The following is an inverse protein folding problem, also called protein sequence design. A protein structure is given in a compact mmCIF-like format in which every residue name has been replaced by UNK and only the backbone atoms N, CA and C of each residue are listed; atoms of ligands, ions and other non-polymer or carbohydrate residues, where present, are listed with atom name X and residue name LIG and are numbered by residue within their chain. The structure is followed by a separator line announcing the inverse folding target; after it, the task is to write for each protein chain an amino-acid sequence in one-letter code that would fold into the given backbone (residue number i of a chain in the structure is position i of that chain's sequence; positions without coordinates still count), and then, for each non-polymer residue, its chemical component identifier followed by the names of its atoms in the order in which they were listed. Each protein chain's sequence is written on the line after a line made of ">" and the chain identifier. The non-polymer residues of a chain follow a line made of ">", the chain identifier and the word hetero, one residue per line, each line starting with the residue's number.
data_IF_064360531073
#
_entry.id   IF_064360531073
#
_cell.length_a   1.000
_cell.length_b   1.000
_cell.length_c   1.000
_cell.angle_alpha   90.00
_cell.angle_beta   90.00
_cell.angle_gamma   90.00
#
_symmetry.space_group_name_H-M   'P 1'
#
loop_
_entity.id
_entity.type
_entity.pdbx_description
1 polymer ?
#
# COMPACT_ATOMS: atom_id res chain seq x y z
N UNK A 1 5.23 -15.69 30.13
CA UNK A 1 3.43 -15.31 29.14
C UNK A 1 3.31 -14.24 28.48
N UNK A 2 4.03 -12.86 29.38
CA UNK A 2 4.01 -11.54 29.10
C UNK A 2 4.08 -11.62 27.48
N UNK A 3 5.64 -12.41 26.66
CA UNK A 3 5.63 -12.02 25.28
C UNK A 3 4.77 -12.54 24.70
N UNK A 4 4.52 -13.94 25.29
CA UNK A 4 3.43 -14.59 23.70
C UNK A 4 2.08 -13.78 24.14
N UNK A 5 1.92 -12.88 24.87
CA UNK A 5 0.62 -12.11 24.58
C UNK A 5 0.54 -11.09 23.48
N UNK A 6 1.89 -10.62 23.65
CA UNK A 6 2.54 -9.58 22.73
C UNK A 6 2.86 -9.65 21.47
N UNK A 7 3.20 -10.86 21.23
CA UNK A 7 3.41 -11.30 19.88
C UNK A 7 2.21 -11.81 19.23
N UNK A 8 1.23 -12.17 20.19
CA UNK A 8 -0.31 -12.69 19.97
C UNK A 8 -0.70 -11.17 19.44
N UNK A 9 -0.55 -10.00 19.61
CA UNK A 9 -1.38 -8.73 19.46
C UNK A 9 -0.23 -8.09 18.11
N UNK A 10 0.34 -8.75 17.90
CA UNK A 10 0.98 -8.47 16.44
C UNK A 10 0.43 -8.74 15.64
N UNK A 11 -0.26 -10.15 15.45
CA UNK A 11 -0.51 -10.88 14.82
C UNK A 11 -2.24 -10.79 14.19
N UNK A 12 -2.61 -9.86 15.41
CA UNK A 12 -4.18 -9.46 15.60
C UNK A 12 -4.04 -7.98 14.80
N UNK A 13 -3.37 -7.52 14.95
CA UNK A 13 -2.88 -6.31 14.51
C UNK A 13 -2.65 -6.44 12.81
N UNK A 14 -2.04 -6.96 12.44
CA UNK A 14 -1.54 -7.80 10.94
C UNK A 14 -2.94 -8.65 10.42
N UNK A 15 -3.58 -9.10 10.81
CA UNK A 15 -4.40 -9.64 10.55
C UNK A 15 -5.95 -8.72 10.16
N UNK A 16 -6.19 -7.32 11.07
CA UNK A 16 -6.67 -6.61 10.58
C UNK A 16 -5.90 -5.44 9.61
N UNK A 17 -4.96 -5.18 9.38
CA UNK A 17 -4.51 -4.39 8.33
C UNK A 17 -5.10 -5.55 6.80
N UNK A 18 -4.12 -6.79 6.79
CA UNK A 18 -4.69 -7.39 5.65
C UNK A 18 -5.85 -7.32 5.26
N UNK A 19 -6.92 -7.69 6.28
CA UNK A 19 -8.36 -7.55 5.93
C UNK A 19 -8.79 -6.16 5.04
N UNK A 20 -8.17 -4.81 5.91
CA UNK A 20 -8.18 -3.81 4.95
C UNK A 20 -7.56 -3.24 3.90
N UNK A 21 -6.31 -4.39 3.78
CA UNK A 21 -5.91 -3.84 2.29
C UNK A 21 -6.94 -4.93 1.68
N UNK A 22 -7.25 -5.72 1.93
CA UNK A 22 -8.10 -6.50 0.82
C UNK A 22 -9.42 -5.26 0.33
N UNK A 23 -9.90 -5.00 1.48
CA UNK A 23 -11.40 -4.02 1.16
C UNK A 23 -10.84 -2.54 0.56
N UNK A 24 -9.37 -1.99 0.43
CA UNK A 24 -9.01 -1.15 -0.65
C UNK A 24 -8.56 -1.36 -1.90
N UNK A 25 -8.12 -2.75 -1.95
CA UNK A 25 -7.71 -3.44 -3.57
C UNK A 25 -8.67 -3.48 -3.88
N UNK A 26 -9.73 -4.04 -3.46
CA UNK A 26 -11.03 -4.34 -3.85
C UNK A 26 -11.98 -3.93 -4.41
N UNK A 27 -12.13 -2.61 -3.54
CA UNK A 27 -12.41 -0.86 -4.39
C UNK A 27 -12.48 -0.20 -4.95
N UNK A 28 -10.86 0.08 -4.46
CA UNK A 28 -9.94 1.34 -4.68
C UNK A 28 -9.74 0.70 -6.37
N UNK A 29 -9.26 -0.42 -6.75
CA UNK A 29 -8.96 -1.08 -7.94
C UNK A 29 -10.24 -1.32 -8.94
N UNK A 30 -11.29 -1.19 -8.32
CA UNK A 30 -12.51 -1.66 -8.90
C UNK A 30 -13.29 -0.24 -9.78
N UNK A 31 -13.24 0.87 -8.63
CA UNK A 31 -13.07 1.82 -8.51
C UNK A 31 -12.81 2.94 -9.28
N UNK A 32 -11.66 2.59 -9.51
CA UNK A 32 -10.46 2.81 -10.59
C UNK A 32 -10.76 2.61 -12.21
N UNK A 33 -10.76 1.39 -12.19
CA UNK A 33 -11.08 0.56 -13.59
C UNK A 33 -12.79 1.53 -14.10
N UNK A 34 -13.74 1.46 -12.75
CA UNK A 34 -15.31 2.24 -13.72
C UNK A 34 -14.75 3.50 -13.58
N UNK A 35 -14.23 3.98 -13.30
CA UNK A 35 -13.63 5.74 -13.44
C UNK A 35 -12.22 6.23 -14.38
N UNK A 36 -11.97 5.21 -14.93
CA UNK A 36 -11.02 5.47 -16.04
C UNK A 36 -9.68 6.02 -15.30
N UNK A 37 -9.29 6.31 -13.70
CA UNK A 37 -8.71 6.62 -12.99
C UNK A 37 -7.33 5.97 -12.70
N UNK A 38 -6.07 6.32 -12.87
CA UNK A 38 -4.96 5.93 -13.51
C UNK A 38 -4.58 5.67 -11.53
N UNK A 39 -5.10 7.07 -10.90
CA UNK A 39 -4.59 7.36 -9.32
C UNK A 39 -5.03 6.45 -8.67
N UNK A 40 -6.58 6.01 -9.22
CA UNK A 40 -7.21 5.00 -7.78
C UNK A 40 -6.74 3.37 -8.12
N UNK A 41 -6.68 3.26 -9.63
CA UNK A 41 -5.73 1.84 -10.30
C UNK A 41 -4.65 1.56 -8.99
N UNK A 42 -3.72 2.52 -9.25
CA UNK A 42 -2.92 2.34 -8.67
C UNK A 42 -2.74 2.30 -7.29
N UNK A 43 -3.06 2.84 -6.27
CA UNK A 43 -3.91 3.00 -4.46
C UNK A 43 -4.45 1.34 -4.45
N UNK A 44 -5.05 1.11 -5.20
CA UNK A 44 -5.99 -0.32 -5.27
C UNK A 44 -4.75 -1.36 -5.52
N UNK A 45 -3.69 -1.36 -6.32
CA UNK A 45 -2.60 -2.42 -6.56
C UNK A 45 -1.55 -1.90 -5.78
N UNK A 46 -1.53 -0.55 -5.21
CA UNK A 46 -0.27 -0.98 -3.66
C UNK A 46 -0.75 -1.46 -2.65
N UNK A 47 -2.02 -1.52 -1.95
CA UNK A 47 -2.63 -2.00 -1.26
C UNK A 47 -2.61 -3.96 -1.53
N UNK A 48 -2.84 -4.28 -3.08
CA UNK A 48 -2.17 -5.78 -2.89
C UNK A 48 -0.65 -6.20 -2.92
N UNK A 49 0.42 -5.31 -2.80
CA UNK A 49 1.17 -5.73 -2.68
C UNK A 49 1.20 -5.53 -1.23
N UNK A 50 0.71 -4.49 -0.21
CA UNK A 50 0.39 -4.69 1.38
C UNK A 50 -0.15 -5.76 1.76
N UNK A 51 -1.04 -6.35 0.68
CA UNK A 51 -1.50 -7.81 1.45
C UNK A 51 -0.15 -8.80 1.42
N UNK A 52 0.56 -9.10 -0.02
CA UNK A 52 1.73 -9.80 0.01
C UNK A 52 3.13 -9.56 0.72
N UNK A 53 2.99 -8.39 1.67
CA UNK A 53 3.72 -8.14 2.22
C UNK A 53 3.33 -8.72 3.86
N UNK A 54 2.11 -8.29 4.00
CA UNK A 54 1.68 -8.21 5.36
C UNK A 54 1.49 -10.33 5.44
N UNK A 55 0.93 -10.69 4.73
CA UNK A 55 1.37 -12.20 4.32
C UNK A 55 2.77 -13.06 4.97
N UNK A 56 3.95 -12.33 4.27
CA UNK A 56 4.93 -12.89 4.61
C UNK A 56 5.13 -12.36 6.30
N UNK A 57 5.40 -11.39 6.21
CA UNK A 57 5.26 -10.52 8.13
C UNK A 57 4.65 -11.70 9.15
N UNK A 58 3.05 -12.07 9.06
CA UNK A 58 2.57 -13.05 9.42
C UNK A 58 3.49 -14.35 9.67
N UNK A 59 3.53 -14.92 8.56
CA UNK A 59 4.41 -16.33 8.95
C UNK A 59 5.66 -15.92 9.39
N UNK A 60 6.20 -15.21 9.65
CA UNK A 60 7.35 -15.05 10.20
C UNK A 60 7.34 -14.42 11.69
N UNK A 61 5.68 -13.86 12.18
CA UNK A 61 5.45 -13.40 13.33
C UNK A 61 5.03 -14.99 14.29
N UNK A 62 4.43 -15.87 13.24
CA UNK A 62 4.32 -16.78 13.66
C UNK A 62 5.54 -18.02 13.68
N UNK A 63 6.58 -18.24 13.41
CA UNK A 63 7.50 -19.13 13.48
C UNK A 63 7.94 -18.50 14.81
N UNK A 64 8.15 -17.13 14.91
CA UNK A 64 8.95 -16.42 15.85
C UNK A 64 7.93 -16.85 17.31
N UNK A 65 6.68 -17.29 17.47
CA UNK A 65 5.83 -17.01 18.09
C UNK A 65 6.05 -18.54 18.57
N UNK A 66 6.46 -19.87 17.85
CA UNK A 66 6.32 -20.81 18.06
C UNK A 66 7.34 -21.55 18.06
N UNK A 67 8.48 -21.08 17.92
CA UNK A 67 10.54 -21.15 18.01
C UNK A 67 10.65 -21.86 17.64
N UNK A 68 10.24 -22.30 16.31
CA UNK A 68 10.43 -22.94 15.05
C UNK A 68 11.46 -22.56 14.46
N UNK A 69 12.96 -23.40 14.16
CA UNK A 69 13.40 -22.81 13.18
C UNK A 69 13.72 -22.81 12.07
N UNK A 70 12.39 -22.26 11.50
CA UNK A 70 12.31 -22.07 10.09
C UNK A 70 13.47 -21.17 9.66
N UNK A 71 14.28 -21.50 7.69
CA UNK A 71 14.99 -20.35 7.35
C UNK A 71 14.03 -19.19 6.70
N UNK A 72 13.61 -18.28 8.03
CA UNK A 72 13.05 -17.18 7.09
C UNK A 72 13.62 -16.33 6.10
N UNK A 73 14.84 -16.35 6.33
CA UNK A 73 15.48 -14.99 5.93
C UNK A 73 15.85 -15.58 4.36
N UNK A 74 15.26 -16.42 3.88
CA UNK A 74 15.44 -16.82 2.25
C UNK A 74 13.98 -16.80 2.14
N UNK A 75 12.89 -16.73 2.71
CA UNK A 75 11.47 -16.00 2.24
C UNK A 75 11.30 -14.86 2.28
N UNK A 76 11.92 -14.17 3.17
CA UNK A 76 12.15 -12.97 3.35
C UNK A 76 12.50 -12.38 2.05
N UNK A 77 14.11 -12.78 1.68
CA UNK A 77 14.15 -12.14 0.11
C UNK A 77 14.06 -12.47 -1.06
N UNK A 78 13.04 -13.19 -0.95
CA UNK A 78 12.48 -13.91 -2.29
C UNK A 78 11.27 -12.79 -2.48
N UNK A 79 10.55 -12.57 -1.16
CA UNK A 79 9.32 -11.96 -1.19
C UNK A 79 9.65 -10.67 -1.84
N UNK A 80 10.62 -9.88 -0.90
CA UNK A 80 10.69 -8.65 -1.06
C UNK A 80 11.68 -8.32 -2.40
N UNK A 81 12.02 -8.95 -3.21
CA UNK A 81 12.50 -9.23 -4.87
C UNK A 81 11.29 -9.36 -6.04
N UNK A 82 10.00 -10.39 -5.39
CA UNK A 82 9.09 -10.26 -5.87
C UNK A 82 8.15 -9.03 -6.01
N UNK A 83 8.02 -8.38 -4.93
CA UNK A 83 7.21 -7.20 -4.39
C UNK A 83 8.10 -5.74 -4.84
N UNK A 84 9.20 -5.85 -5.16
CA UNK A 84 9.91 -5.09 -5.75
C UNK A 84 10.09 -4.88 -7.16
N UNK A 85 9.82 -6.05 -7.72
CA UNK A 85 9.84 -5.83 -9.20
C UNK A 85 8.46 -5.59 -10.05
N UNK A 86 7.46 -6.38 -8.85
CA UNK A 86 5.78 -5.89 -9.12
C UNK A 86 5.67 -4.35 -9.13
N UNK A 87 6.13 -3.36 -8.29
CA UNK A 87 6.12 -2.29 -7.69
C UNK A 87 6.42 -1.52 -9.09
N UNK A 88 7.76 -2.01 -8.89
CA UNK A 88 9.02 -1.53 -10.25
C UNK A 88 7.40 -1.33 -11.58
N UNK A 89 7.18 -2.63 -11.84
CA UNK A 89 6.11 -2.60 -13.27
C UNK A 89 5.04 -1.89 -12.77
N UNK A 90 4.65 -1.55 -11.85
CA UNK A 90 3.14 -1.04 -11.57
C UNK A 90 3.56 0.90 -11.80
N UNK A 91 5.11 0.95 -11.18
CA UNK A 91 4.96 2.32 -11.75
C UNK A 91 5.39 2.87 -13.00
N UNK A 92 6.11 1.59 -14.07
CA UNK A 92 6.08 1.50 -15.47
C UNK A 92 4.46 1.97 -15.93
N UNK A 93 3.67 0.86 -15.64
CA UNK A 93 2.36 0.73 -16.12
C UNK A 93 1.50 2.03 -15.54
N UNK A 94 1.44 2.62 -14.79
CA UNK A 94 1.34 4.05 -14.51
C UNK A 94 2.05 5.41 -15.10
N UNK A 95 3.31 5.85 -15.13
CA UNK A 95 4.25 6.02 -16.32
C UNK A 95 3.72 6.33 -17.48
N UNK A 96 3.39 4.92 -18.04
CA UNK A 96 3.08 5.30 -19.52
C UNK A 96 1.71 5.23 -19.69
N UNK A 97 0.84 4.57 -18.71
CA UNK A 97 -0.87 5.38 -18.84
C UNK A 97 -1.23 6.56 -18.72
N UNK A 98 -0.66 7.50 -17.75
CA UNK A 98 -0.53 8.78 -17.13
C UNK A 98 0.05 9.94 -18.44
N UNK A 99 1.27 8.83 -19.17
CA UNK A 99 1.64 9.77 -20.16
C UNK A 99 0.75 10.08 -21.10
N UNK A 100 0.18 8.46 -21.71
CA UNK A 100 -0.91 8.61 -22.76
C UNK A 100 -2.07 9.24 -22.36
N UNK A 101 -3.05 8.89 -21.37
CA UNK A 101 -4.49 9.92 -20.92
C UNK A 101 -3.52 11.53 -21.46
N UNK A 102 -2.26 12.13 -20.51
CA UNK A 102 -2.08 13.57 -21.14
C UNK A 102 -1.93 13.63 -22.39
N UNK A 103 -1.42 12.69 -23.11
CA UNK A 103 -1.13 13.04 -24.28
C UNK A 103 -2.64 13.17 -25.24
N UNK A 104 -3.78 12.38 -25.31
CA UNK A 104 -5.01 12.21 -25.83
C UNK A 104 -6.03 12.93 -25.05
N UNK A 105 -5.72 14.06 -23.94
CA UNK A 105 -6.40 14.57 -23.33
C UNK A 105 -7.47 13.76 -22.92
N UNK A 106 -7.20 13.12 -22.24
CA UNK A 106 -8.27 12.18 -21.87
C UNK A 106 -8.06 12.29 -19.99
N UNK A 107 -9.22 12.43 -19.38
CA UNK A 107 -9.53 12.84 -18.02
C UNK A 107 -10.27 11.83 -16.82
N UNK A 108 -10.27 11.51 -15.96
CA UNK A 108 -10.77 10.43 -15.18
C UNK A 108 -12.13 10.98 -14.58
N UNK A 109 -13.22 10.39 -14.59
CA UNK A 109 -14.34 10.30 -14.57
C UNK A 109 -14.56 10.60 -12.43
N UNK A 110 -15.64 11.35 -12.83
CA UNK A 110 -15.74 11.99 -11.02
C UNK A 110 -16.26 10.61 -9.98
N UNK A 111 -15.76 9.97 -9.09
CA UNK A 111 -15.80 8.43 -8.10
C UNK A 111 -16.34 9.46 -6.71
N UNK A 112 -17.48 8.82 -6.31
CA UNK A 112 -17.98 8.92 -4.77
C UNK A 112 -17.03 8.17 -4.19
N UNK A 113 -17.38 6.93 -4.90
CA UNK A 113 -16.74 5.75 -4.09
C UNK A 113 -15.54 5.55 -3.76
N UNK A 114 -14.80 6.01 -4.54
CA UNK A 114 -12.91 6.77 -5.13
C UNK A 114 -12.87 7.64 -3.73
N UNK A 115 -13.64 8.74 -3.49
CA UNK A 115 -13.35 9.69 -2.69
C UNK A 115 -13.91 8.96 -0.99
N UNK A 116 -14.80 7.86 -0.71
CA UNK A 116 -15.30 7.09 0.69
C UNK A 116 -14.02 6.40 0.66
N UNK A 117 -13.48 5.78 0.11
CA UNK A 117 -12.33 4.35 0.06
C UNK A 117 -10.76 5.90 0.59
N UNK A 118 -10.59 6.67 -0.07
CA UNK A 118 -9.14 7.64 -0.03
C UNK A 118 -9.16 8.31 1.09
N UNK A 119 -10.68 8.84 2.01
CA UNK A 119 -11.24 9.09 3.48
C UNK A 119 -10.88 8.12 4.09
N UNK A 120 -11.41 6.96 4.18
CA UNK A 120 -11.46 5.92 5.07
C UNK A 120 -9.85 5.48 5.32
N UNK A 121 -9.63 5.47 4.06
CA UNK A 121 -7.91 4.42 4.14
C UNK A 121 -6.83 5.96 5.15
N UNK A 122 -7.30 7.36 4.08
CA UNK A 122 -6.39 8.45 5.24
C UNK A 122 -6.67 8.47 7.14
N UNK A 123 -8.11 7.75 7.57
CA UNK A 123 -7.90 7.90 9.17
C UNK A 123 -7.79 6.70 9.00
N UNK A 124 -7.56 5.35 8.57
CA UNK A 124 -7.74 3.88 9.33
C UNK A 124 -6.24 3.59 9.39
N UNK A 125 -5.28 4.08 8.40
CA UNK A 125 -4.11 3.76 7.72
C UNK A 125 -3.11 4.34 9.08
N UNK A 126 -3.51 5.48 9.85
CA UNK A 126 -2.47 6.22 10.61
C UNK A 126 -2.73 5.37 12.14
N UNK A 127 -3.93 4.64 12.02
CA UNK A 127 -4.35 4.05 13.85
C UNK A 127 -3.62 2.88 13.12
N UNK A 128 -3.48 2.06 12.03
CA UNK A 128 -2.88 0.45 12.02
C UNK A 128 -1.47 0.75 12.09
N UNK A 129 -0.85 2.12 11.73
CA UNK A 129 0.97 2.13 11.45
C UNK A 129 1.01 2.29 13.30
N UNK A 130 0.27 3.28 13.85
CA UNK A 130 0.42 3.25 14.98
C UNK A 130 0.95 2.32 15.93
N UNK A 131 -0.02 1.29 15.56
CA UNK A 131 -0.52 -0.29 16.59
C UNK A 131 0.65 -0.75 16.09
N UNK A 132 1.04 -1.01 14.86
CA UNK A 132 1.47 -1.90 14.27
C UNK A 132 3.33 -1.27 14.60
N UNK A 133 3.64 -0.05 14.61
CA UNK A 133 4.96 0.51 15.21
C UNK A 133 5.34 0.28 16.93
N UNK A 134 4.18 0.60 17.45
CA UNK A 134 4.29 -0.02 19.17
C UNK A 134 4.45 -1.22 19.32
N UNK A 135 3.74 -2.13 18.90
CA UNK A 135 3.83 -3.41 18.95
C UNK A 135 5.10 -3.60 18.37
N UNK A 136 6.14 -3.50 17.51
CA UNK A 136 7.12 -3.86 16.93
C UNK A 136 8.14 -3.39 17.94
N UNK A 137 7.70 -2.05 18.03
CA UNK A 137 8.78 -1.63 19.37
C UNK A 137 8.68 -2.69 20.36
N UNK A 138 7.67 -2.78 21.08
CA UNK A 138 7.34 -3.63 22.72
C UNK A 138 8.27 -5.49 22.37
N UNK A 139 8.04 -5.85 21.20
CA UNK A 139 8.05 -7.01 20.74
C UNK A 139 9.77 -7.38 20.28
N UNK A 140 10.31 -5.90 19.78
CA UNK A 140 11.79 -5.79 19.01
C UNK A 140 11.79 -6.58 17.58
N UNK A 141 10.54 -6.34 16.63
CA UNK A 141 10.58 -6.46 15.39
C UNK A 141 10.64 -5.79 14.68
N UNK A 142 11.68 -5.72 13.81
CA UNK A 142 12.13 -4.55 13.26
C UNK A 142 11.30 -4.58 11.66
N UNK A 143 10.90 -6.09 11.22
CA UNK A 143 10.00 -6.20 10.26
C UNK A 143 8.23 -5.57 10.40
N UNK A 144 8.14 -5.56 11.77
CA UNK A 144 6.75 -4.98 11.99
C UNK A 144 6.96 -3.32 12.06
N UNK A 145 8.00 -2.85 12.56
CA UNK A 145 8.12 -1.54 12.35
C UNK A 145 8.45 -1.16 11.08
N UNK A 146 9.01 -1.77 10.13
CA UNK A 146 9.02 -1.79 8.30
C UNK A 146 7.47 -1.48 8.03
N UNK A 147 6.72 -2.98 8.16
CA UNK A 147 5.74 -2.52 7.98
C UNK A 147 4.53 -1.24 8.59
N UNK A 148 4.83 -0.75 9.39
CA UNK A 148 4.15 -0.15 10.06
C UNK A 148 4.64 1.38 8.93
N UNK A 149 5.85 1.38 8.49
CA UNK A 149 5.82 2.71 7.47
C UNK A 149 5.42 2.72 6.16
N UNK A 150 5.08 0.92 5.87
CA UNK A 150 4.27 0.95 4.54
C UNK A 150 3.11 1.58 4.51
N UNK A 151 2.13 1.08 5.73
CA UNK A 151 0.80 1.73 6.40
C UNK A 151 0.97 3.67 6.43
N UNK A 152 2.20 4.02 6.77
CA UNK A 152 2.29 5.40 6.52
C UNK A 152 1.91 5.68 5.06
N UNK A 153 3.01 4.95 4.33
CA UNK A 153 3.06 5.22 2.82
C UNK A 153 1.59 5.68 2.35
N UNK A 154 1.07 4.48 2.27
CA UNK A 154 -0.40 4.24 1.98
C UNK A 154 -1.04 5.54 2.10
N UNK A 155 -1.66 5.85 3.65
CA UNK A 155 -1.81 7.66 4.17
C UNK A 155 -1.47 8.24 3.11
N UNK A 156 -0.38 8.13 2.77
CA UNK A 156 -0.26 9.69 2.06
C UNK A 156 -0.26 9.50 0.37
N UNK A 157 -0.80 8.01 0.04
CA UNK A 157 -1.14 7.95 -1.16
C UNK A 157 -2.52 7.92 -1.05
N UNK A 158 -3.03 8.07 -0.16
CA UNK A 158 -4.93 7.62 -0.02
C UNK A 158 -4.78 9.39 -0.37
N UNK A 159 -4.02 10.10 0.88
CA UNK A 159 -4.46 11.80 0.40
C UNK A 159 -3.72 12.24 -0.76
N UNK A 160 -3.26 11.86 -1.67
CA UNK A 160 -2.87 12.06 -2.65
C UNK A 160 -4.21 11.36 -3.93
N UNK A 161 -4.78 10.72 -3.76
CA UNK A 161 -6.14 10.00 -4.77
C UNK A 161 -6.91 10.94 -3.94
N UNK A 162 -7.26 11.44 -2.58
CA UNK A 162 -8.17 12.28 -2.30
C UNK A 162 -7.73 13.56 -2.29
N UNK A 163 -7.06 13.89 -3.06
CA UNK A 163 -6.65 15.46 -3.57
C UNK A 163 -7.06 14.99 -5.00
N UNK A 164 -6.46 14.59 -5.50
CA UNK A 164 -7.15 14.35 -6.62
C UNK A 164 -8.36 13.96 -7.23
N UNK A 165 -9.37 13.33 -6.48
CA UNK A 165 -10.23 13.39 -6.41
C UNK A 165 -11.31 14.17 -6.67
N UNK A 166 -10.92 15.04 -5.09
CA UNK A 166 -11.83 16.42 -4.84
C UNK A 166 -11.55 17.23 -6.18
N UNK A 167 -9.98 17.52 -6.48
CA UNK A 167 -10.01 18.54 -7.52
C UNK A 167 -10.94 18.15 -8.60
N UNK A 168 -10.61 16.95 -9.18
CA UNK A 168 -11.38 16.31 -10.86
C UNK A 168 -13.05 17.02 -10.14
N UNK A 169 -13.72 16.41 -9.07
CA UNK A 169 -15.03 16.36 -8.69
C UNK A 169 -15.72 18.18 -8.76
N UNK A 170 -14.53 19.28 -8.05
CA UNK A 170 -15.11 20.42 -8.08
C UNK A 170 -14.55 21.25 -9.65
N UNK A 171 -13.42 20.79 -10.20
CA UNK A 171 -12.84 21.80 -11.29
C UNK A 171 -13.04 20.76 -12.69
N UNK A 172 -13.18 20.02 -12.43
CA UNK A 172 -13.32 19.02 -13.86
C UNK A 172 -12.01 19.17 -14.89
N UNK A 173 -10.85 19.03 -14.33
CA UNK A 173 -9.38 19.18 -14.45
C UNK A 173 -9.17 17.80 -15.08
N UNK A 174 -9.19 17.75 -16.72
CA UNK A 174 -8.84 16.16 -17.26
C UNK A 174 -7.55 15.81 -16.84
N UNK A 175 -6.34 16.78 -16.13
CA UNK A 175 -4.60 16.16 -16.28
C UNK A 175 -4.43 15.88 -14.70
N UNK A 176 -5.83 15.85 -14.18
CA UNK A 176 -5.33 15.63 -12.47
C UNK A 176 -5.03 14.51 -12.47
N UNK A 177 -5.74 13.90 -12.58
CA UNK A 177 -5.59 11.96 -12.39
C UNK A 177 -4.47 11.57 -12.55
N UNK A 178 -3.43 11.75 -14.04
CA UNK A 178 -2.77 11.76 -14.51
C UNK A 178 -1.43 12.23 -13.41
N UNK A 179 -1.80 13.46 -13.52
CA UNK A 179 -0.80 14.50 -12.50
C UNK A 179 -0.32 13.47 -11.22
N UNK A 180 -1.78 13.04 -10.30
CA UNK A 180 -1.68 12.67 -8.99
C UNK A 180 -1.19 10.70 -9.28
N UNK A 181 -1.64 10.34 -9.72
CA UNK A 181 -0.63 9.06 -10.81
C UNK A 181 0.83 9.53 -10.61
N UNK A 182 1.10 9.81 -11.45
CA UNK A 182 3.11 10.16 -11.49
C UNK A 182 3.41 10.80 -10.46
N UNK A 183 2.65 11.21 -9.30
CA UNK A 183 2.62 11.72 -8.01
C UNK A 183 2.82 10.43 -7.13
N UNK A 184 2.18 9.44 -7.32
CA UNK A 184 2.01 8.28 -6.60
C UNK A 184 3.47 7.13 -6.78
N UNK A 185 3.99 7.59 -8.28
CA UNK A 185 5.07 6.76 -8.63
C UNK A 185 6.47 7.91 -7.84
N UNK A 186 6.46 8.75 -7.74
CA UNK A 186 7.69 9.38 -6.96
C UNK A 186 7.73 9.23 -5.57
N UNK A 187 6.45 8.70 -5.27
CA UNK A 187 6.45 8.02 -3.70
C UNK A 187 6.99 6.76 -3.27
N UNK A 188 6.48 5.96 -4.22
CA UNK A 188 6.36 4.66 -4.19
C UNK A 188 7.56 4.01 -5.06
N UNK A 189 8.04 5.36 -6.28
CA UNK A 189 9.04 4.03 -7.48
C UNK A 189 10.99 4.38 -6.56
N UNK A 190 10.79 5.24 -5.67
CA UNK A 190 11.89 5.57 -4.86
C UNK A 190 12.05 4.13 -3.50
N UNK A 191 11.36 4.05 -2.98
CA UNK A 191 11.19 3.00 -2.11
C UNK A 191 11.52 1.54 -2.59
N UNK A 192 10.56 1.43 -3.90
CA UNK A 192 10.93 -0.05 -4.52
C UNK A 192 12.40 -0.20 -5.04
N UNK A 193 13.30 0.98 -5.57
CA UNK A 193 14.46 0.75 -6.10
C UNK A 193 15.33 0.36 -5.33
N UNK A 194 15.24 1.06 -4.29
CA UNK A 194 15.89 0.98 -3.04
C UNK A 194 16.09 -0.36 -2.62
N UNK A 195 14.60 -1.10 -2.58
CA UNK A 195 14.42 -2.63 -1.98
C UNK A 195 15.05 -3.66 -3.41
N UNK A 196 15.16 -3.26 -4.77
CA UNK A 196 15.87 -4.03 -5.16
C UNK A 196 17.23 -3.70 -5.59
N UNK A 197 17.59 -2.73 -5.14
CA UNK A 197 19.06 -2.54 -5.20
C UNK A 197 20.04 -3.28 -4.13
N UNK A 198 19.57 -3.16 -2.57
CA UNK A 198 20.12 -3.36 -1.47
C UNK A 198 19.85 -4.56 -1.51
N UNK A 199 19.55 -5.38 -2.14
CA UNK A 199 19.30 -7.28 -2.18
C UNK A 199 20.21 -7.73 -3.07
#
# INVERSE_FOLDING_TARGET
>A
METKRVVGYGIIVELVAITWMVVEFSVGFKVGIDAHSVVLIAFGLDSLMEIVAGIVLLVRLGVEFDGSKMDINRLDRISTKIVSIILLLLCGYILITSGYNLFQHEGADSSLMGMVISIMSLIIMPFIAYAKYWIGKVIGSDALIQDAMCSVTCAYLAGTVLVGVLINYFFHIWWIDSVAAILIVFIIGKEALECFVDD
#
